data_IF_410711566578
#
_entry.id   IF_410711566578
#
_cell.length_a   1.000
_cell.length_b   1.000
_cell.length_c   1.000
_cell.angle_alpha   90.00
_cell.angle_beta   90.00
_cell.angle_gamma   90.00
#
_symmetry.space_group_name_H-M   'P 1'
#
loop_
_entity.id
_entity.type
_entity.pdbx_description
1 polymer ?
#
# COMPACT_ATOMS: atom_id res chain seq x y z
N UNK A 1 3.43 -1.47 -36.93
CA UNK A 1 2.63 -1.51 -35.68
C UNK A 1 3.59 -2.63 -35.27
N UNK A 2 4.21 -2.40 -34.19
CA UNK A 2 5.52 -2.79 -33.32
C UNK A 2 4.50 -3.89 -32.86
N UNK A 3 5.33 -5.54 -32.89
CA UNK A 3 4.63 -6.36 -32.15
C UNK A 3 5.41 -6.12 -30.72
N UNK A 4 4.91 -6.60 -29.67
CA UNK A 4 5.47 -6.32 -28.15
C UNK A 4 5.54 -7.75 -27.93
N UNK A 5 6.77 -8.09 -27.92
CA UNK A 5 7.40 -9.10 -27.42
C UNK A 5 7.13 -9.88 -26.40
N UNK A 6 6.13 -10.44 -25.78
CA UNK A 6 6.05 -11.21 -24.49
C UNK A 6 7.08 -12.00 -24.47
N UNK A 7 8.01 -11.56 -23.34
CA UNK A 7 8.81 -12.03 -22.69
C UNK A 7 8.41 -13.60 -21.90
N UNK A 8 8.48 -14.67 -21.97
CA UNK A 8 8.28 -16.08 -21.92
C UNK A 8 8.12 -15.82 -19.95
N UNK A 9 7.32 -15.58 -18.65
CA UNK A 9 7.82 -15.34 -17.66
C UNK A 9 8.09 -16.92 -17.18
N UNK A 10 9.44 -17.02 -16.76
CA UNK A 10 9.54 -18.20 -16.17
C UNK A 10 9.28 -18.63 -14.47
N UNK A 11 8.35 -19.41 -14.93
CA UNK A 11 8.21 -19.76 -13.79
C UNK A 11 8.92 -20.83 -12.79
N UNK A 12 9.96 -19.69 -11.22
CA UNK A 12 10.52 -19.94 -10.86
C UNK A 12 9.89 -20.52 -9.26
N UNK A 13 11.01 -21.21 -8.26
CA UNK A 13 10.19 -21.44 -6.75
C UNK A 13 9.84 -20.45 -6.23
N UNK A 14 10.89 -19.02 -6.57
CA UNK A 14 10.30 -18.03 -5.32
C UNK A 14 8.99 -17.89 -5.79
N UNK A 15 8.73 -17.59 -7.06
CA UNK A 15 7.67 -16.76 -7.81
C UNK A 15 6.56 -17.66 -7.60
N UNK A 16 6.90 -18.90 -7.39
CA UNK A 16 5.24 -19.76 -7.32
C UNK A 16 5.29 -19.69 -5.51
N UNK A 17 6.24 -19.35 -4.93
CA UNK A 17 6.08 -19.09 -3.25
C UNK A 17 5.63 -18.04 -3.31
N UNK A 18 5.92 -16.54 -3.87
CA UNK A 18 5.60 -15.59 -3.99
C UNK A 18 3.71 -15.27 -3.89
N UNK A 19 3.60 -16.25 -5.19
CA UNK A 19 2.09 -16.30 -5.32
C UNK A 19 1.07 -17.37 -4.76
N UNK A 20 1.67 -17.81 -4.16
CA UNK A 20 0.69 -18.70 -3.28
C UNK A 20 0.40 -17.84 -1.86
N UNK A 21 1.58 -17.19 -1.59
CA UNK A 21 1.42 -15.81 -0.13
C UNK A 21 0.47 -14.85 -0.34
N UNK A 22 0.56 -14.49 -1.56
CA UNK A 22 -0.63 -13.50 -1.90
C UNK A 22 -2.07 -14.12 -2.15
N UNK A 23 -2.10 -15.43 -2.99
CA UNK A 23 -3.44 -16.14 -2.82
C UNK A 23 -3.51 -16.26 -1.35
N UNK A 24 -2.72 -16.87 -0.61
CA UNK A 24 -3.07 -16.94 0.74
C UNK A 24 -3.73 -15.46 1.50
N UNK A 25 -3.36 -14.30 1.40
CA UNK A 25 -3.25 -12.93 2.36
C UNK A 25 -4.30 -12.48 1.24
N UNK A 26 -4.65 -12.78 0.50
CA UNK A 26 -6.22 -12.24 -0.43
C UNK A 26 -7.26 -12.96 -0.06
N UNK A 27 -7.24 -14.48 0.45
CA UNK A 27 -7.98 -15.29 1.01
C UNK A 27 -8.47 -14.96 2.26
N UNK A 28 -7.44 -14.70 3.10
CA UNK A 28 -7.41 -14.23 5.05
C UNK A 28 -7.61 -12.22 4.78
N UNK A 29 -8.14 -11.85 3.79
CA UNK A 29 -7.89 -10.38 3.85
C UNK A 29 -9.20 -10.26 4.92
N UNK A 30 -9.12 -8.95 6.07
CA UNK A 30 -10.13 -8.70 6.60
C UNK A 30 -10.88 -7.61 5.67
N UNK A 31 -12.75 -7.92 5.97
CA UNK A 31 -13.35 -7.15 5.02
C UNK A 31 -13.16 -5.57 5.21
N UNK A 32 -12.81 -5.07 4.15
CA UNK A 32 -12.53 -3.65 3.94
C UNK A 32 -14.05 -2.67 4.31
N UNK A 33 -13.61 -1.76 4.81
CA UNK A 33 -14.99 -0.60 5.25
C UNK A 33 -15.33 0.18 4.26
N UNK A 34 -16.52 0.19 3.92
CA UNK A 34 -16.61 1.71 2.79
C UNK A 34 -16.24 2.47 3.32
N UNK A 35 -15.49 3.73 3.03
CA UNK A 35 -15.39 5.15 3.63
C UNK A 35 -16.29 6.00 3.96
N UNK A 36 -16.31 6.24 5.02
CA UNK A 36 -17.37 7.60 5.88
C UNK A 36 -16.84 8.70 6.06
N UNK A 37 -17.23 9.41 5.15
CA UNK A 37 -16.48 10.82 5.31
C UNK A 37 -16.95 11.86 5.95
N UNK A 38 -18.24 11.31 6.97
CA UNK A 38 -17.92 12.25 8.19
C UNK A 38 -17.40 11.93 9.16
N UNK A 39 -16.16 10.85 9.17
CA UNK A 39 -15.29 10.63 10.01
C UNK A 39 -13.58 10.86 9.53
N UNK A 40 -12.79 10.94 10.84
CA UNK A 40 -11.41 11.15 10.64
C UNK A 40 -10.95 9.75 9.94
N UNK A 41 -9.96 10.08 9.18
CA UNK A 41 -9.11 9.05 8.55
C UNK A 41 -7.93 8.94 9.44
N UNK A 42 -7.58 7.87 9.45
CA UNK A 42 -6.24 7.28 10.57
C UNK A 42 -4.94 6.31 9.33
N UNK A 43 -4.01 6.44 8.82
CA UNK A 43 -3.05 6.60 7.80
C UNK A 43 -1.69 5.69 8.49
N UNK A 44 -1.41 4.60 8.78
CA UNK A 44 -0.55 3.88 9.23
C UNK A 44 0.09 4.04 7.95
N UNK A 45 1.45 3.89 8.24
CA UNK A 45 2.94 3.96 6.80
C UNK A 45 3.96 2.98 7.48
N UNK A 46 4.29 2.40 6.67
CA UNK A 46 5.38 2.01 7.05
C UNK A 46 6.86 1.75 5.44
N UNK A 47 7.86 1.42 6.10
CA UNK A 47 8.69 1.37 4.50
C UNK A 47 9.95 -0.18 5.12
N UNK A 48 9.62 -0.98 4.09
CA UNK A 48 10.17 -2.18 3.68
C UNK A 48 10.99 -2.51 3.00
N UNK A 49 12.19 -3.31 2.68
CA UNK A 49 12.45 -3.57 1.51
C UNK A 49 12.53 -2.38 0.42
N UNK A 50 12.41 -1.26 0.44
CA UNK A 50 12.56 -0.25 -0.40
C UNK A 50 10.83 -0.16 -1.07
N UNK A 51 10.15 -0.63 -0.18
CA UNK A 51 8.33 -0.50 -0.65
C UNK A 51 7.43 0.35 0.59
N UNK A 52 7.13 1.36 -0.31
CA UNK A 52 6.37 1.87 0.97
C UNK A 52 4.99 1.10 0.66
N UNK A 53 4.12 1.12 2.31
CA UNK A 53 3.35 0.43 2.66
C UNK A 53 2.33 1.24 3.49
N UNK A 54 1.25 0.85 3.49
CA UNK A 54 0.57 1.71 4.39
C UNK A 54 -1.06 1.51 4.36
N UNK A 55 -1.91 1.10 5.63
CA UNK A 55 -2.89 1.31 5.58
C UNK A 55 -4.20 2.53 6.08
N UNK A 56 -4.98 2.43 5.19
CA UNK A 56 -5.96 3.62 6.01
C UNK A 56 -7.33 2.96 6.86
N UNK A 57 -7.43 3.45 7.51
CA UNK A 57 -8.11 3.15 8.80
C UNK A 57 -9.41 3.83 8.97
N UNK A 58 -10.67 3.82 9.57
CA UNK A 58 -11.18 4.32 10.66
C UNK A 58 -12.23 3.90 11.50
N UNK A 59 -12.28 4.44 12.48
CA UNK A 59 -13.34 4.03 14.13
C UNK A 59 -14.42 3.51 13.57
N UNK A 60 -14.53 2.05 13.96
CA UNK A 60 -16.08 1.38 13.60
C UNK A 60 -16.43 1.18 15.22
N UNK A 61 -16.95 2.21 15.95
CA UNK A 61 -17.13 1.86 17.77
C UNK A 61 -15.74 1.97 18.15
N UNK A 62 -15.33 0.85 19.43
CA UNK A 62 -14.35 0.35 19.79
C UNK A 62 -12.88 0.35 19.21
N UNK A 63 -13.11 -0.05 17.79
CA UNK A 63 -12.38 -0.94 16.93
C UNK A 63 -11.65 0.32 15.63
N UNK A 64 -11.00 -0.27 14.94
CA UNK A 64 -10.14 0.17 14.01
C UNK A 64 -11.20 -0.52 12.44
N UNK A 65 -11.13 0.12 11.49
CA UNK A 65 -11.70 -0.93 10.51
C UNK A 65 -10.75 -0.17 9.06
N UNK A 66 -9.89 -1.26 8.44
CA UNK A 66 -9.03 -0.92 7.40
C UNK A 66 -10.40 -0.70 6.17
N UNK A 67 -10.21 0.78 5.44
CA UNK A 67 -10.68 1.04 4.51
C UNK A 67 -10.10 0.93 3.00
N UNK A 68 -8.53 0.57 3.53
CA UNK A 68 -7.56 0.66 2.04
C UNK A 68 -6.26 0.09 2.27
N UNK A 69 -5.59 -0.57 1.39
CA UNK A 69 -4.40 -1.02 1.77
C UNK A 69 -3.45 -0.55 1.05
N UNK A 70 -2.25 0.53 0.59
CA UNK A 70 -1.72 1.03 -0.26
C UNK A 70 0.10 0.72 0.15
N UNK A 71 0.24 -0.25 -1.05
CA UNK A 71 1.76 -0.24 -1.54
C UNK A 71 2.41 0.19 -2.70
N UNK A 72 3.71 0.79 -2.85
CA UNK A 72 4.41 1.65 -3.79
C UNK A 72 5.93 0.66 -3.70
N UNK A 73 6.54 0.70 -5.05
CA UNK A 73 7.92 0.75 -4.59
C UNK A 73 8.55 2.00 -5.03
N UNK A 74 9.58 2.08 -4.16
CA UNK A 74 10.10 3.51 -3.80
C UNK A 74 10.26 4.18 -5.32
N UNK A 75 11.02 4.97 -5.94
CA UNK A 75 11.91 5.09 -6.77
C UNK A 75 13.36 5.17 -6.75
N UNK A 76 14.32 5.18 -7.72
CA UNK A 76 15.50 4.86 -7.66
C UNK A 76 16.32 5.33 -7.03
N UNK A 77 16.43 7.09 -6.53
CA UNK A 77 16.84 8.28 -5.70
C UNK A 77 16.65 7.85 -4.33
N UNK A 78 15.30 7.29 -4.24
CA UNK A 78 14.72 7.70 -2.72
C UNK A 78 15.34 6.41 -2.29
N UNK A 79 15.55 5.46 -2.94
CA UNK A 79 15.92 3.87 -2.61
C UNK A 79 17.55 4.25 -2.54
N UNK A 80 18.08 4.77 -2.23
CA UNK A 80 19.37 5.12 -2.20
C UNK A 80 19.84 5.99 -1.06
N UNK A 81 18.46 6.70 -0.36
CA UNK A 81 18.54 7.30 0.43
C UNK A 81 18.67 6.82 2.24
N UNK A 82 19.24 7.69 3.27
CA UNK A 82 18.83 6.92 4.23
C UNK A 82 18.05 6.67 5.13
N UNK A 83 18.10 5.61 5.74
CA UNK A 83 16.67 4.91 6.43
C UNK A 83 15.32 6.45 6.67
N UNK A 84 15.52 7.18 7.68
CA UNK A 84 14.79 8.11 8.49
C UNK A 84 14.42 8.82 6.93
N UNK A 85 15.05 9.67 6.17
CA UNK A 85 14.63 10.17 4.27
C UNK A 85 14.06 9.18 4.05
N UNK A 86 13.74 7.83 3.76
CA UNK A 86 13.19 6.82 3.06
C UNK A 86 11.51 6.30 3.69
N UNK A 87 11.76 6.58 5.06
CA UNK A 87 10.20 6.47 5.78
C UNK A 87 9.51 7.94 5.41
N UNK A 88 10.04 9.04 5.63
CA UNK A 88 9.35 10.07 4.89
C UNK A 88 9.10 9.88 4.02
N UNK A 89 9.93 9.71 2.46
CA UNK A 89 9.21 9.86 1.55
C UNK A 89 8.20 9.30 1.29
N UNK A 90 8.19 7.87 1.92
CA UNK A 90 7.21 6.35 1.35
C UNK A 90 5.89 7.22 2.17
N UNK A 91 5.70 7.40 3.38
CA UNK A 91 4.63 8.31 4.09
C UNK A 91 4.28 9.51 3.27
N UNK A 92 4.95 10.21 2.56
CA UNK A 92 4.66 11.28 1.55
C UNK A 92 4.23 10.24 0.12
N UNK A 93 4.55 9.31 -0.32
CA UNK A 93 4.09 8.60 -1.32
C UNK A 93 2.61 8.16 -1.05
N UNK A 94 2.14 7.71 -0.03
CA UNK A 94 1.20 7.04 0.33
C UNK A 94 0.15 8.10 0.67
N UNK A 95 0.60 9.10 1.09
CA UNK A 95 -0.31 10.10 1.15
C UNK A 95 -1.16 10.77 0.08
N UNK A 96 -0.23 10.68 -1.04
CA UNK A 96 -0.41 10.98 -1.81
C UNK A 96 -1.42 9.83 -2.95
N UNK A 97 -1.17 8.54 -2.88
CA UNK A 97 -1.85 7.74 -3.42
C UNK A 97 -3.34 7.45 -2.52
N UNK A 98 -3.32 8.00 -1.26
CA UNK A 98 -4.90 8.12 -0.08
C UNK A 98 -5.51 9.27 -1.05
N UNK A 99 -5.54 10.33 -1.09
CA UNK A 99 -5.92 11.20 -2.11
C UNK A 99 -6.82 11.33 -2.24
N UNK A 100 -7.09 10.26 -3.52
CA UNK A 100 -8.55 9.54 -4.57
C UNK A 100 -9.63 9.31 -3.20
N UNK A 101 -9.33 8.78 -2.12
CA UNK A 101 -10.27 8.11 -1.04
C UNK A 101 -10.47 8.93 -0.07
N UNK A 102 -9.67 9.78 0.74
CA UNK A 102 -9.24 11.01 1.62
C UNK A 102 -10.48 11.88 1.14
N UNK A 103 -10.03 12.27 -0.24
CA UNK A 103 -10.92 13.35 -0.76
C UNK A 103 -10.95 14.84 0.28
N UNK A 104 -9.48 15.47 0.87
CA UNK A 104 -9.55 16.38 1.66
C UNK A 104 -9.98 16.22 2.94
N UNK A 105 -10.52 15.43 3.51
CA UNK A 105 -10.91 14.78 4.65
C UNK A 105 -10.10 15.02 5.80
N UNK A 106 -10.27 15.28 7.00
CA UNK A 106 -9.05 15.06 7.66
C UNK A 106 -8.71 13.90 7.95
N UNK A 107 -6.78 13.40 7.98
CA UNK A 107 -6.06 12.68 7.90
C UNK A 107 -5.25 12.80 8.92
N UNK A 108 -5.11 11.37 9.82
CA UNK A 108 -4.39 11.86 10.91
C UNK A 108 -3.19 10.56 10.30
N UNK A 109 -1.80 11.14 10.37
CA UNK A 109 -0.39 10.07 10.25
C UNK A 109 -0.26 9.59 11.74
#
# INVERSE_FOLDING_TARGET
TQNEKVEPVTWSTEREKAFRTLKAALLSAPALGLPDYSKPFTLYCDENKRTAKGVLVQALGPYERPVAYFSSKLDPVTKGTPFCIRTIAAAAEIVEKNRTIVLGRLLLL
#
